data_IF_072961204935
#
_entry.id   IF_072961204935
#
_cell.length_a   1.000
_cell.length_b   1.000
_cell.length_c   1.000
_cell.angle_alpha   90.00
_cell.angle_beta   90.00
_cell.angle_gamma   90.00
#
_symmetry.space_group_name_H-M   'P 1'
#
loop_
_entity.id
_entity.type
_entity.pdbx_description
1 polymer ?
#
# COMPACT_ATOMS: atom_id res chain seq x y z
N UNK A 1 -26.64 70.46 49.81
CA UNK A 1 -25.92 69.36 48.91
C UNK A 1 -26.14 68.50 48.57
N UNK A 2 -27.03 68.52 47.47
CA UNK A 2 -27.20 67.27 46.84
C UNK A 2 -26.50 66.63 45.80
N UNK A 3 -26.46 65.06 46.33
CA UNK A 3 -25.37 64.13 45.46
C UNK A 3 -26.91 63.60 44.81
N UNK A 4 -26.29 63.43 43.34
CA UNK A 4 -27.29 62.77 42.23
C UNK A 4 -26.81 61.29 42.07
N UNK A 5 -27.78 60.38 42.07
CA UNK A 5 -26.99 58.95 41.81
C UNK A 5 -26.77 58.91 39.98
N UNK A 6 -25.75 58.19 39.83
CA UNK A 6 -25.26 58.04 38.77
C UNK A 6 -25.34 56.31 38.31
N UNK A 7 -26.55 56.37 37.04
CA UNK A 7 -26.58 55.05 36.20
C UNK A 7 -25.89 54.37 36.12
N UNK A 8 -25.49 52.80 36.40
CA UNK A 8 -24.60 52.40 35.29
C UNK A 8 -25.78 51.33 33.87
N UNK A 9 -24.89 51.85 33.22
CA UNK A 9 -25.77 51.43 31.45
C UNK A 9 -24.93 49.60 31.47
N UNK A 10 -26.05 48.67 31.38
CA UNK A 10 -25.65 47.48 31.31
C UNK A 10 -25.56 47.31 30.32
N UNK A 11 -24.64 47.27 29.20
CA UNK A 11 -24.76 46.53 27.97
C UNK A 11 -25.05 44.87 27.87
N UNK A 12 -25.72 44.32 27.95
CA UNK A 12 -25.89 42.92 27.35
C UNK A 12 -25.53 43.02 25.61
N UNK A 13 -24.61 42.25 26.09
CA UNK A 13 -23.86 41.83 24.64
C UNK A 13 -24.60 40.18 23.83
N UNK A 14 -25.20 40.43 23.24
CA UNK A 14 -26.24 39.22 22.70
C UNK A 14 -25.04 38.60 21.70
N UNK A 15 -24.65 37.46 21.78
CA UNK A 15 -24.21 36.22 20.95
C UNK A 15 -24.92 35.96 20.32
N UNK A 16 -24.51 36.19 19.03
CA UNK A 16 -25.52 35.00 18.03
C UNK A 16 -24.60 34.44 17.50
N UNK A 17 -24.90 33.12 17.72
CA UNK A 17 -23.97 31.94 17.29
C UNK A 17 -24.46 32.00 15.89
N UNK A 18 -23.45 32.17 14.88
CA UNK A 18 -23.63 31.59 13.76
C UNK A 18 -22.95 30.53 13.92
N UNK A 19 -24.03 29.22 13.90
CA UNK A 19 -23.80 28.14 13.25
C UNK A 19 -23.62 28.02 12.08
N UNK A 20 -22.18 27.68 11.58
CA UNK A 20 -21.95 27.60 10.30
C UNK A 20 -22.71 26.07 10.12
N UNK A 21 -23.61 26.26 8.64
CA UNK A 21 -23.95 25.28 8.26
C UNK A 21 -22.73 24.10 7.86
N UNK A 22 -22.97 22.63 8.45
CA UNK A 22 -21.78 22.18 8.20
C UNK A 22 -21.74 21.52 6.46
N UNK A 23 -21.18 21.77 5.94
CA UNK A 23 -21.03 21.44 4.05
C UNK A 23 -21.23 20.16 4.26
N UNK A 24 -22.27 19.53 3.77
CA UNK A 24 -22.67 18.30 3.36
C UNK A 24 -21.73 17.60 2.85
N UNK A 25 -21.08 16.47 3.31
CA UNK A 25 -20.07 15.78 2.79
C UNK A 25 -20.07 15.35 1.38
N UNK A 26 -19.26 15.76 0.42
CA UNK A 26 -19.62 15.10 -0.80
C UNK A 26 -19.95 13.28 -1.00
N UNK A 27 -21.27 13.44 -2.03
CA UNK A 27 -21.94 11.60 -1.84
C UNK A 27 -20.14 10.79 -2.58
N UNK A 28 -20.10 9.88 -1.75
CA UNK A 28 -19.36 8.96 -1.83
C UNK A 28 -19.62 8.85 -3.62
N UNK A 29 -18.16 8.24 -4.20
CA UNK A 29 -18.04 8.09 -5.59
C UNK A 29 -17.31 7.18 -6.10
N UNK A 30 -17.15 5.71 -6.77
CA UNK A 30 -16.36 5.08 -6.97
C UNK A 30 -16.20 5.38 -8.89
N UNK A 31 -15.20 5.31 -8.84
CA UNK A 31 -14.49 5.71 -10.08
C UNK A 31 -13.54 4.35 -11.03
N UNK A 32 -13.54 4.48 -12.11
CA UNK A 32 -13.00 2.76 -13.15
C UNK A 32 -11.56 4.09 -13.59
N UNK A 33 -10.48 3.76 -12.56
CA UNK A 33 -8.75 4.42 -13.00
C UNK A 33 -8.26 3.75 -14.16
N UNK A 34 -8.10 2.31 -14.52
CA UNK A 34 -7.67 1.74 -15.70
C UNK A 34 -8.54 2.01 -17.28
N UNK A 35 -8.57 3.48 -17.47
CA UNK A 35 -9.14 4.27 -18.31
C UNK A 35 -7.65 4.85 -18.99
N UNK A 36 -7.93 4.35 -20.60
CA UNK A 36 -7.57 5.64 -21.35
C UNK A 36 -7.92 7.12 -21.28
N UNK A 37 -6.58 8.07 -21.34
CA UNK A 37 -6.86 9.56 -21.61
C UNK A 37 -8.63 9.85 -22.30
N UNK A 38 -9.08 9.55 -22.96
CA UNK A 38 -10.04 9.99 -23.83
C UNK A 38 -11.50 8.62 -23.20
N UNK A 39 -11.59 8.17 -21.92
CA UNK A 39 -12.51 7.56 -21.02
C UNK A 39 -12.76 6.04 -21.83
N UNK A 40 -12.26 5.70 -22.48
CA UNK A 40 -11.86 3.81 -23.10
C UNK A 40 -11.29 3.12 -21.80
N UNK A 41 -12.10 2.35 -21.56
CA UNK A 41 -11.53 1.23 -20.27
C UNK A 41 -10.77 0.47 -21.34
N UNK A 42 -8.85 -0.19 -20.18
CA UNK A 42 -8.42 -1.27 -20.92
C UNK A 42 -8.95 -2.40 -21.58
N UNK A 43 -8.16 -3.04 -22.18
CA UNK A 43 -8.54 -4.07 -23.38
C UNK A 43 -7.65 -5.19 -22.58
N UNK A 44 -7.16 -5.03 -21.09
CA UNK A 44 -6.31 -6.60 -20.38
C UNK A 44 -6.39 -5.93 -19.05
N UNK A 45 -6.34 -6.95 -18.11
CA UNK A 45 -6.45 -7.39 -17.23
C UNK A 45 -5.32 -5.73 -16.45
N UNK A 46 -5.27 -5.23 -15.27
CA UNK A 46 -4.86 -4.10 -14.61
C UNK A 46 -4.76 -4.50 -13.36
N UNK A 47 -3.84 -4.42 -12.24
CA UNK A 47 -3.35 -4.60 -11.05
C UNK A 47 -3.44 -6.22 -10.66
N UNK A 48 -2.93 -7.06 -11.56
CA UNK A 48 -2.82 -8.67 -11.93
C UNK A 48 -1.59 -8.92 -10.80
N UNK A 49 -0.61 -8.18 -10.92
CA UNK A 49 0.72 -8.55 -10.06
C UNK A 49 0.97 -7.40 -8.89
N UNK A 50 0.24 -6.36 -9.10
CA UNK A 50 0.55 -5.63 -7.72
C UNK A 50 -0.84 -4.51 -7.39
N UNK A 51 -0.90 -4.21 -6.53
CA UNK A 51 -1.58 -3.15 -5.61
C UNK A 51 -1.95 -2.14 -6.53
N UNK A 52 -2.56 -1.32 -6.55
CA UNK A 52 -2.54 0.33 -6.92
C UNK A 52 -1.79 0.71 -6.25
N UNK A 53 -1.20 2.33 -6.39
CA UNK A 53 -0.34 3.09 -5.32
C UNK A 53 -1.06 4.47 -5.75
N UNK A 54 -1.11 5.03 -4.58
CA UNK A 54 -2.56 6.24 -4.49
C UNK A 54 -1.61 7.22 -4.22
N UNK A 55 -1.56 8.53 -4.79
CA UNK A 55 -0.92 9.84 -3.99
C UNK A 55 -1.36 10.49 -3.02
N UNK A 56 -0.92 11.13 -2.04
CA UNK A 56 -1.39 11.68 -0.86
C UNK A 56 -2.62 12.30 -0.89
N UNK A 57 -2.84 12.88 -1.85
CA UNK A 57 -3.85 13.76 -2.16
C UNK A 57 -5.33 13.07 -2.80
N UNK A 58 -4.87 11.20 -3.10
CA UNK A 58 -5.56 10.72 -4.06
C UNK A 58 -5.74 10.95 -5.35
N UNK A 59 -5.36 12.34 -6.02
CA UNK A 59 -5.20 12.72 -7.54
C UNK A 59 -4.67 11.65 -8.60
N UNK A 60 -3.69 10.95 -7.85
CA UNK A 60 -2.50 10.19 -9.17
C UNK A 60 -2.74 8.96 -8.36
N UNK A 61 -3.41 8.23 -9.30
CA UNK A 61 -3.27 6.44 -9.14
C UNK A 61 -2.27 6.04 -9.63
N UNK A 62 -1.19 5.13 -9.53
CA UNK A 62 -0.40 4.11 -10.38
C UNK A 62 -0.89 2.80 -10.06
N UNK A 63 -0.59 2.34 -11.57
CA UNK A 63 -0.85 0.43 -11.68
C UNK A 63 -0.13 0.24 -12.82
N UNK A 64 -0.18 -1.31 -12.47
CA UNK A 64 0.85 -2.36 -13.48
C UNK A 64 -0.66 -2.95 -14.59
N UNK A 65 -0.78 -2.90 -15.68
CA UNK A 65 -1.13 -3.90 -16.73
C UNK A 65 -1.17 -4.17 -17.86
N UNK A 66 -1.61 -5.50 -18.08
CA UNK A 66 -1.75 -5.67 -19.38
C UNK A 66 -2.00 -5.24 -20.80
N UNK A 67 -3.04 -4.09 -20.73
CA UNK A 67 -3.61 -3.73 -21.25
C UNK A 67 -2.81 -3.15 -22.39
N UNK A 68 -3.31 -3.41 -24.04
CA UNK A 68 -2.42 -2.92 -24.67
C UNK A 68 -2.81 -1.37 -25.61
N UNK A 69 -3.88 -0.93 -24.93
CA UNK A 69 -4.57 0.06 -25.33
C UNK A 69 -4.48 1.76 -24.34
N UNK A 70 -4.33 1.40 -23.06
CA UNK A 70 -4.65 2.56 -22.28
C UNK A 70 -3.38 4.04 -23.24
N UNK A 71 -2.44 3.49 -23.59
CA UNK A 71 -1.86 4.89 -24.36
C UNK A 71 -1.87 4.34 -25.90
N UNK A 72 -1.01 5.48 -26.62
CA UNK A 72 -0.60 4.89 -28.10
C UNK A 72 1.05 4.18 -28.07
N UNK A 73 0.78 3.12 -28.84
CA UNK A 73 2.25 2.38 -29.08
C UNK A 73 2.62 1.63 -27.95
N UNK A 74 1.25 1.10 -27.43
CA UNK A 74 2.10 0.30 -26.96
C UNK A 74 2.57 -1.67 -27.60
N UNK A 75 3.11 -2.03 -27.84
CA UNK A 75 3.49 -2.71 -28.73
C UNK A 75 4.51 -4.24 -28.37
N UNK A 76 4.90 -3.78 -26.50
CA UNK A 76 5.83 -4.88 -26.34
C UNK A 76 5.09 -6.21 -26.08
N UNK A 77 3.62 -6.28 -25.56
CA UNK A 77 3.24 -7.54 -25.28
C UNK A 77 3.21 -7.54 -24.18
N UNK A 78 3.99 -7.05 -23.05
CA UNK A 78 4.34 -7.24 -21.73
C UNK A 78 3.61 -6.33 -20.58
N UNK A 79 3.52 -6.76 -19.25
CA UNK A 79 2.99 -5.63 -18.73
C UNK A 79 3.99 -4.53 -17.98
N UNK A 80 2.98 -3.20 -18.08
CA UNK A 80 3.60 -2.36 -18.04
C UNK A 80 2.86 -1.22 -16.57
N UNK A 81 4.03 -0.38 -16.41
CA UNK A 81 2.91 0.46 -15.68
C UNK A 81 2.35 1.46 -15.88
N UNK A 82 1.61 1.81 -15.70
CA UNK A 82 0.79 3.26 -15.99
C UNK A 82 0.38 4.00 -14.46
N UNK A 83 0.24 5.54 -15.43
CA UNK A 83 -0.64 6.53 -13.84
C UNK A 83 -1.32 6.64 -14.55
N UNK A 84 -2.73 7.32 -13.79
CA UNK A 84 -3.62 7.87 -13.96
C UNK A 84 -3.91 9.20 -13.11
N UNK A 85 -3.69 10.47 -13.80
CA UNK A 85 -4.26 11.73 -13.12
C UNK A 85 -5.11 12.05 -13.23
N UNK A 86 -6.37 11.61 -12.13
CA UNK A 86 -7.52 11.74 -12.25
C UNK A 86 -8.56 13.44 -12.23
N UNK A 87 -7.42 14.25 -11.90
CA UNK A 87 -7.81 15.84 -12.10
C UNK A 87 -8.01 16.11 -13.31
N UNK A 88 -7.28 15.78 -14.02
CA UNK A 88 -7.31 16.07 -15.90
C UNK A 88 -7.58 14.75 -16.58
N UNK A 89 -7.42 13.43 -15.96
CA UNK A 89 -8.09 12.30 -16.78
C UNK A 89 -7.37 11.73 -17.71
N UNK A 90 -5.77 12.12 -17.72
CA UNK A 90 -5.07 11.68 -18.55
C UNK A 90 -3.94 10.20 -17.83
N UNK A 91 -4.09 9.60 -19.06
CA UNK A 91 -3.19 8.22 -18.32
C UNK A 91 -1.98 8.48 -19.01
N UNK A 92 -0.44 7.77 -18.57
CA UNK A 92 0.59 7.97 -18.73
C UNK A 92 1.12 6.78 -18.68
N UNK A 93 1.89 6.11 -19.49
CA UNK A 93 2.84 5.00 -19.04
C UNK A 93 4.19 5.85 -18.52
N UNK A 94 4.60 5.15 -17.56
CA UNK A 94 5.17 5.56 -16.76
C UNK A 94 6.56 4.41 -16.59
N UNK A 95 6.62 3.55 -17.00
CA UNK A 95 7.62 2.02 -17.38
C UNK A 95 8.56 1.97 -19.01
N UNK A 96 9.00 3.67 -19.20
CA UNK A 96 9.71 4.16 -19.98
C UNK A 96 10.98 4.40 -19.62
N UNK A 97 11.58 4.62 -20.77
CA UNK A 97 13.35 5.51 -20.84
C UNK A 97 13.02 6.99 -20.72
N UNK A 98 14.12 7.52 -20.15
CA UNK A 98 13.85 9.00 -20.50
C UNK A 98 13.91 9.73 -21.70
N UNK A 99 14.12 8.73 -23.07
CA UNK A 99 13.76 9.36 -24.13
C UNK A 99 12.02 9.02 -24.97
N UNK A 100 11.60 8.44 -23.40
CA UNK A 100 9.64 8.04 -23.80
C UNK A 100 9.62 6.26 -24.58
N UNK A 101 10.59 5.86 -24.80
CA UNK A 101 10.85 4.41 -25.45
C UNK A 101 10.21 3.47 -23.99
N UNK A 102 9.46 3.01 -24.18
CA UNK A 102 8.79 1.48 -23.96
C UNK A 102 9.74 0.31 -23.53
N UNK A 103 9.68 0.35 -22.27
CA UNK A 103 10.41 -1.25 -21.95
C UNK A 103 10.28 -2.00 -23.05
N UNK A 104 11.25 -3.11 -23.12
CA UNK A 104 11.53 -4.16 -23.97
C UNK A 104 11.08 -5.50 -23.06
N UNK A 105 10.92 -5.14 -21.29
CA UNK A 105 10.10 -6.13 -20.78
C UNK A 105 9.12 -6.04 -19.78
N UNK A 106 8.84 -6.58 -18.92
CA UNK A 106 7.48 -6.54 -17.98
C UNK A 106 7.93 -5.73 -16.74
N UNK A 107 7.20 -4.65 -16.49
CA UNK A 107 7.68 -3.62 -15.41
C UNK A 107 6.03 -3.85 -14.62
N UNK A 108 6.28 -3.86 -13.11
CA UNK A 108 5.29 -3.96 -12.33
C UNK A 108 5.72 -3.52 -10.79
N UNK A 109 5.06 -3.52 -10.12
CA UNK A 109 4.83 -3.01 -8.12
C UNK A 109 5.19 -1.76 -8.39
N UNK A 110 4.06 -0.28 -8.83
CA UNK A 110 3.78 0.63 -8.72
C UNK A 110 4.19 1.26 -7.30
N UNK A 111 5.01 2.39 -6.56
CA UNK A 111 4.78 3.06 -5.57
C UNK A 111 4.61 4.35 -5.50
N UNK A 112 4.30 5.21 -5.77
CA UNK A 112 4.00 6.89 -5.88
C UNK A 112 4.33 7.48 -4.63
N UNK A 113 5.07 8.80 -4.98
CA UNK A 113 5.48 10.09 -4.04
C UNK A 113 4.38 10.62 -3.85
N UNK A 114 4.26 11.33 -2.60
CA UNK A 114 3.52 11.85 -2.13
C UNK A 114 2.42 13.16 -2.46
N UNK A 115 3.55 13.89 -3.42
CA UNK A 115 2.99 14.91 -4.73
C UNK A 115 2.38 14.11 -6.04
N UNK A 116 2.79 12.93 -6.40
CA UNK A 116 2.18 11.92 -7.18
C UNK A 116 3.18 11.77 -8.78
N UNK A 117 4.36 12.88 -8.78
CA UNK A 117 5.39 12.93 -9.22
C UNK A 117 6.40 11.87 -9.62
N UNK A 118 7.14 11.18 -8.22
CA UNK A 118 7.85 10.27 -8.83
C UNK A 118 7.42 8.72 -8.62
N UNK A 119 7.50 7.54 -8.96
CA UNK A 119 6.80 6.42 -9.04
C UNK A 119 8.41 5.41 -9.38
N UNK A 120 8.34 4.92 -8.63
CA UNK A 120 9.12 3.47 -8.49
C UNK A 120 8.36 2.02 -8.89
N UNK A 121 9.43 1.72 -9.67
CA UNK A 121 8.44 0.95 -9.89
C UNK A 121 9.55 -0.77 -10.52
N UNK A 122 9.47 -1.93 -9.92
CA UNK A 122 10.74 -3.06 -10.82
C UNK A 122 10.23 -3.47 -12.00
N UNK A 123 11.43 -3.82 -13.03
CA UNK A 123 11.46 -3.76 -13.93
C UNK A 123 12.73 -4.70 -14.67
N UNK A 124 12.02 -5.49 -15.56
CA UNK A 124 13.39 -6.34 -16.31
C UNK A 124 13.32 -6.23 -17.68
N UNK A 125 13.64 -4.86 -17.99
CA UNK A 125 13.78 -4.02 -19.34
C UNK A 125 14.88 -3.15 -19.09
N UNK A 126 15.82 -3.70 -20.22
CA UNK A 126 17.17 -3.89 -19.97
C UNK A 126 17.47 -2.16 -20.99
N UNK A 127 16.19 -1.48 -21.31
CA UNK A 127 16.22 -0.53 -22.53
C UNK A 127 15.88 0.81 -21.51
N UNK A 128 15.26 0.74 -20.32
CA UNK A 128 15.17 1.81 -19.56
C UNK A 128 16.30 2.62 -19.28
N UNK A 129 17.36 2.26 -18.95
CA UNK A 129 18.33 3.17 -18.66
C UNK A 129 19.55 2.68 -19.47
N UNK A 130 20.55 3.53 -19.78
CA UNK A 130 21.65 3.07 -20.56
C UNK A 130 22.55 2.32 -19.70
N UNK A 131 23.50 1.30 -20.19
CA UNK A 131 24.44 0.68 -19.65
C UNK A 131 23.61 -0.47 -18.69
N UNK A 132 22.18 -1.01 -18.53
CA UNK A 132 21.81 -2.10 -18.02
C UNK A 132 22.32 -3.25 -18.73
N UNK A 133 23.15 -3.93 -18.26
CA UNK A 133 23.65 -5.58 -18.47
C UNK A 133 23.44 -6.73 -18.06
N UNK A 134 23.19 -6.55 -16.54
CA UNK A 134 23.26 -7.74 -15.90
C UNK A 134 21.74 -8.59 -16.07
N UNK A 135 20.88 -8.16 -16.94
CA UNK A 135 19.79 -8.83 -17.34
C UNK A 135 19.06 -9.39 -16.23
N UNK A 136 18.56 -8.58 -14.98
CA UNK A 136 18.01 -8.98 -13.74
C UNK A 136 17.20 -7.70 -13.79
N UNK A 137 16.02 -8.23 -12.97
CA UNK A 137 14.91 -7.14 -12.58
C UNK A 137 15.80 -5.90 -11.54
N UNK A 138 15.38 -5.28 -12.35
CA UNK A 138 16.13 -3.76 -11.44
C UNK A 138 15.14 -2.99 -10.89
N UNK A 139 15.09 -1.97 -9.51
CA UNK A 139 14.27 -1.32 -9.60
C UNK A 139 14.83 0.43 -9.85
N UNK A 140 13.49 1.07 -10.82
CA UNK A 140 13.43 2.27 -11.14
C UNK A 140 12.58 3.42 -10.59
N UNK A 141 13.14 4.77 -10.84
CA UNK A 141 12.00 5.70 -10.73
C UNK A 141 12.11 6.72 -11.79
N UNK A 142 10.59 6.83 -12.06
CA UNK A 142 10.52 7.80 -13.17
C UNK A 142 9.87 8.91 -12.32
N UNK A 143 10.41 10.16 -13.13
CA UNK A 143 9.73 11.70 -12.43
C UNK A 143 9.12 12.15 -13.75
N UNK A 144 7.55 12.38 -13.51
CA UNK A 144 6.99 12.86 -14.35
C UNK A 144 6.73 14.13 -14.61
N UNK A 145 7.43 14.81 -14.23
CA UNK A 145 7.91 16.42 -14.27
C UNK A 145 8.85 16.39 -15.80
N UNK A 146 9.98 15.51 -15.55
CA UNK A 146 11.36 15.46 -16.57
C UNK A 146 10.95 14.25 -17.05
N UNK A 147 10.34 13.45 -16.93
CA UNK A 147 10.59 12.56 -17.91
C UNK A 147 11.63 11.71 -18.04
N UNK A 148 12.70 11.90 -17.15
CA UNK A 148 13.60 11.04 -16.89
C UNK A 148 13.09 9.55 -15.87
N UNK A 149 13.59 8.79 -16.09
CA UNK A 149 14.38 7.28 -15.57
C UNK A 149 15.22 7.18 -15.24
N UNK A 150 15.83 7.00 -13.70
CA UNK A 150 16.64 6.15 -13.21
C UNK A 150 16.77 5.07 -12.47
N UNK A 151 17.57 4.17 -12.46
CA UNK A 151 17.56 2.88 -12.21
C UNK A 151 18.31 3.24 -10.49
N UNK A 152 17.79 2.80 -9.50
CA UNK A 152 17.99 3.05 -8.13
C UNK A 152 18.50 1.39 -7.55
N UNK A 153 19.01 0.61 -7.83
CA UNK A 153 19.00 -0.46 -7.71
C UNK A 153 20.68 -0.54 -8.23
N UNK A 154 21.28 0.15 -7.64
CA UNK A 154 22.71 0.88 -8.00
C UNK A 154 23.50 1.02 -6.35
N UNK A 155 25.18 0.24 -6.52
CA UNK A 155 25.97 0.94 -5.17
C UNK A 155 26.19 2.59 -5.51
N UNK A 156 26.51 2.87 -4.53
CA UNK A 156 26.63 4.51 -3.95
C UNK A 156 27.81 4.71 -5.49
N UNK A 157 28.72 4.27 -6.10
CA UNK A 157 29.27 4.22 -7.10
C UNK A 157 28.82 4.63 -8.49
N UNK A 158 27.61 4.35 -8.62
CA UNK A 158 26.84 3.92 -9.63
C UNK A 158 27.08 2.51 -10.52
N UNK A 159 27.58 1.49 -10.04
CA UNK A 159 27.73 -0.06 -9.89
C UNK A 159 26.09 -0.49 -9.90
N UNK A 160 25.47 -1.37 -11.13
CA UNK A 160 24.72 -1.99 -11.14
C UNK A 160 24.26 -3.29 -10.43
N UNK A 161 23.65 -3.63 -9.72
CA UNK A 161 23.64 -4.94 -8.50
C UNK A 161 24.17 -5.91 -9.80
N UNK A 162 24.26 -6.84 -8.74
CA UNK A 162 24.88 -8.33 -9.48
C UNK A 162 23.62 -9.36 -9.70
N UNK A 163 22.51 -9.07 -9.23
CA UNK A 163 21.46 -10.17 -9.05
C UNK A 163 19.72 -9.05 -8.60
N UNK A 164 18.85 -9.60 -8.77
CA UNK A 164 17.54 -9.13 -8.71
C UNK A 164 17.04 -8.33 -7.50
N UNK A 165 16.64 -7.25 -8.02
CA UNK A 165 16.03 -6.31 -7.30
C UNK A 165 14.32 -6.36 -7.77
N UNK A 166 13.64 -7.12 -6.45
CA UNK A 166 12.64 -7.53 -6.82
C UNK A 166 11.52 -7.14 -5.43
N UNK A 167 10.23 -7.46 -6.45
CA UNK A 167 8.92 -6.73 -5.21
C UNK A 167 8.45 -5.62 -5.53
N UNK A 168 7.59 -4.94 -4.74
CA UNK A 168 6.83 -3.64 -4.95
C UNK A 168 8.04 -2.87 -3.76
N UNK A 169 8.78 -1.81 -4.14
CA UNK A 169 9.31 -0.74 -3.84
C UNK A 169 8.34 0.13 -3.24
N UNK A 170 9.13 0.99 -1.87
CA UNK A 170 8.38 1.96 -1.44
C UNK A 170 9.16 3.09 -1.14
N UNK A 171 8.91 4.48 -1.61
CA UNK A 171 9.24 5.92 -1.80
C UNK A 171 8.53 6.44 -0.61
N UNK A 172 9.30 7.27 0.13
CA UNK A 172 9.07 8.29 0.21
C UNK A 172 8.25 9.55 0.14
N UNK A 173 7.39 10.45 0.71
CA UNK A 173 6.74 11.19 0.84
C UNK A 173 7.22 12.18 -0.54
N UNK A 174 8.88 12.86 0.07
CA UNK A 174 9.12 13.96 -1.25
C UNK A 174 9.86 12.99 -2.33
N UNK A 175 9.65 11.69 -2.54
CA UNK A 175 10.15 10.87 -3.59
C UNK A 175 11.67 11.08 -3.12
N UNK A 176 12.58 11.53 -2.59
CA UNK A 176 13.71 11.29 -2.57
C UNK A 176 14.42 9.91 -1.78
N UNK A 177 13.79 9.31 -1.14
CA UNK A 177 14.17 7.87 -0.60
C UNK A 177 13.88 6.64 -1.26
N UNK A 178 13.71 5.81 -1.38
CA UNK A 178 13.26 4.63 -2.13
C UNK A 178 13.68 3.16 -1.41
N UNK A 179 12.82 2.69 -0.99
CA UNK A 179 13.39 1.17 -0.15
C UNK A 179 12.47 0.23 -1.16
N UNK A 180 13.99 -0.76 -1.38
CA UNK A 180 13.26 -1.73 -2.10
C UNK A 180 14.21 -3.33 -1.67
N UNK A 181 13.88 -4.21 -2.04
CA UNK A 181 14.25 -5.71 -2.06
C UNK A 181 15.15 -6.33 -2.83
N UNK A 182 16.61 -6.59 -2.21
CA UNK A 182 17.50 -7.19 -3.63
C UNK A 182 17.94 -8.41 -3.03
N UNK A 183 18.43 -9.21 -4.11
CA UNK A 183 18.95 -10.57 -4.01
C UNK A 183 20.41 -10.42 -4.60
N UNK A 184 21.02 -8.83 -4.32
CA UNK A 184 22.25 -8.45 -4.55
C UNK A 184 23.42 -9.01 -3.89
N UNK A 185 24.66 -8.47 -4.04
CA UNK A 185 25.51 -8.77 -3.20
C UNK A 185 26.59 -7.96 -2.85
N UNK A 186 26.55 -7.02 -4.27
CA UNK A 186 27.49 -5.57 -4.42
C UNK A 186 27.11 -4.22 -4.12
N UNK A 187 25.64 -4.06 -3.35
CA UNK A 187 24.82 -2.74 -3.48
C UNK A 187 25.65 -1.86 -2.10
N UNK A 188 25.91 -2.46 -1.19
CA UNK A 188 27.09 -1.98 -0.51
C UNK A 188 28.50 -2.55 0.14
N UNK A 189 29.29 -2.07 0.64
CA UNK A 189 30.94 -2.64 1.10
C UNK A 189 30.92 -3.69 1.73
N UNK A 190 29.79 -4.07 2.61
CA UNK A 190 29.81 -5.18 3.44
C UNK A 190 28.71 -5.93 3.04
N UNK A 191 29.27 -7.21 2.06
CA UNK A 191 28.65 -8.04 1.26
C UNK A 191 28.00 -9.29 2.48
N UNK A 192 26.68 -9.35 2.12
CA UNK A 192 25.52 -10.07 2.79
C UNK A 192 24.53 -11.39 1.79
N UNK A 193 25.20 -12.43 1.98
CA UNK A 193 24.47 -13.69 1.40
C UNK A 193 23.01 -13.70 1.78
N UNK A 194 22.28 -13.55 0.74
CA UNK A 194 20.48 -13.35 0.53
C UNK A 194 20.02 -11.88 0.29
N UNK A 195 18.61 -12.42 0.70
CA UNK A 195 17.90 -10.98 0.38
C UNK A 195 18.29 -10.47 1.42
N UNK A 196 17.97 -9.02 1.03
CA UNK A 196 17.85 -7.65 2.18
C UNK A 196 17.34 -6.76 1.52
N UNK A 197 16.81 -5.59 2.68
CA UNK A 197 16.25 -4.49 2.53
C UNK A 197 17.45 -3.39 2.50
N UNK A 198 17.04 -2.74 0.90
CA UNK A 198 18.20 -1.00 0.92
C UNK A 198 17.19 0.03 1.04
N UNK A 199 17.93 0.79 1.33
CA UNK A 199 17.32 2.30 1.22
C UNK A 199 17.97 3.26 0.27
N UNK A 200 17.94 3.60 -1.24
CA UNK A 200 18.87 4.78 -1.95
C UNK A 200 18.26 5.89 -1.42
N UNK A 201 18.99 6.82 -1.57
CA UNK A 201 19.01 8.05 -0.90
C UNK A 201 19.30 8.71 -2.80
N UNK A 202 18.09 9.02 -3.43
CA UNK A 202 18.14 9.35 -5.03
C UNK A 202 18.70 10.89 -4.88
N UNK A 203 18.93 11.88 -3.82
CA UNK A 203 19.20 13.26 -3.95
C UNK A 203 21.23 13.03 -3.66
N UNK A 204 21.56 12.14 -3.17
CA UNK A 204 22.96 11.91 -2.46
C UNK A 204 23.34 11.45 -3.35
N UNK A 205 23.07 9.72 -3.77
CA UNK A 205 23.20 8.62 -4.01
C UNK A 205 23.71 7.68 -3.12
N UNK A 206 23.89 8.16 -1.92
CA UNK A 206 24.08 6.99 -0.71
C UNK A 206 22.61 5.71 -1.06
N UNK A 207 23.41 4.77 -0.86
CA UNK A 207 22.65 3.24 -0.41
C UNK A 207 23.05 2.94 0.87
N UNK A 208 22.29 2.09 1.88
CA UNK A 208 22.47 1.33 2.74
C UNK A 208 21.32 0.07 3.17
N UNK A 209 22.05 -0.84 3.67
CA UNK A 209 20.95 -1.66 4.36
C UNK A 209 20.45 -1.48 5.09
N UNK A 210 18.98 -2.02 5.34
CA UNK A 210 18.28 -1.70 6.23
C UNK A 210 17.82 -2.86 7.04
N UNK A 211 17.61 -4.26 6.91
CA UNK A 211 17.56 -5.32 7.57
C UNK A 211 18.61 -5.82 8.03
N UNK A 212 19.22 -5.03 9.31
CA UNK A 212 19.77 -4.94 10.46
C UNK A 212 19.30 -5.08 11.24
N UNK A 213 20.26 -6.10 12.22
CA UNK A 213 20.40 -5.27 13.70
C UNK A 213 20.74 -3.84 14.13
N UNK A 214 20.73 -3.75 15.63
CA UNK A 214 20.79 -2.48 16.13
C UNK A 214 22.60 -2.68 16.29
N UNK A 215 22.83 -2.99 16.01
CA UNK A 215 24.42 -3.32 15.81
C UNK A 215 25.10 -2.92 14.36
N UNK A 216 24.04 -3.11 13.15
CA UNK A 216 24.80 -2.77 11.97
C UNK A 216 25.15 -4.52 11.38
N UNK A 217 24.50 -5.30 12.14
CA UNK A 217 24.61 -6.66 11.32
C UNK A 217 23.79 -7.48 10.81
N UNK A 218 24.21 -7.68 9.10
CA UNK A 218 22.73 -8.20 8.66
C UNK A 218 21.97 -9.21 8.88
N UNK A 219 20.56 -9.33 8.33
CA UNK A 219 20.09 -10.42 9.01
C UNK A 219 20.01 -11.61 8.28
N UNK A 220 20.12 -12.78 9.51
CA UNK A 220 20.92 -14.23 9.17
C UNK A 220 19.57 -14.69 8.55
N UNK A 221 18.48 -14.77 8.29
CA UNK A 221 17.38 -15.24 7.63
C UNK A 221 16.57 -14.69 7.29
N UNK A 222 15.31 -15.17 6.49
CA UNK A 222 14.49 -14.81 5.62
C UNK A 222 14.41 -13.73 5.47
N UNK A 223 14.05 -12.69 4.53
CA UNK A 223 13.65 -11.40 4.09
C UNK A 223 12.63 -11.12 3.35
N UNK A 224 11.22 -10.52 3.41
CA UNK A 224 10.12 -10.59 2.44
C UNK A 224 10.70 -9.26 1.82
N UNK A 225 10.00 -9.62 0.48
CA UNK A 225 10.04 -8.44 -0.58
C UNK A 225 8.64 -7.71 -0.21
N UNK A 226 9.06 -6.23 -0.45
CA UNK A 226 7.59 -5.00 -0.12
C UNK A 226 7.91 -4.84 1.42
N UNK A 227 9.05 -3.85 1.57
CA UNK A 227 9.20 -3.04 2.15
C UNK A 227 8.32 -1.98 2.78
N UNK A 228 7.91 -1.15 3.80
CA UNK A 228 7.44 -0.14 3.68
C UNK A 228 8.45 1.26 4.48
N UNK A 229 8.33 1.99 4.35
CA UNK A 229 8.96 3.75 4.40
C UNK A 229 7.54 4.46 5.08
N UNK A 230 8.51 5.26 6.25
CA UNK A 230 7.71 6.58 6.42
C UNK A 230 7.88 7.49 5.56
N UNK A 231 7.30 8.47 5.33
CA UNK A 231 6.76 9.65 4.57
C UNK A 231 8.25 10.87 4.79
N UNK A 232 8.92 10.89 5.60
CA UNK A 232 9.92 11.56 5.55
C UNK A 232 11.55 10.66 5.65
N UNK A 233 10.88 9.41 5.21
CA UNK A 233 11.95 8.36 4.95
C UNK A 233 12.85 7.80 6.05
N UNK A 234 12.46 8.35 6.91
CA UNK A 234 13.30 7.85 8.77
C UNK A 234 13.33 6.32 8.89
N UNK A 235 12.03 5.99 8.53
CA UNK A 235 11.26 4.33 8.95
C UNK A 235 11.42 3.73 7.86
N UNK A 236 11.64 2.57 8.42
CA UNK A 236 11.44 1.12 7.27
C UNK A 236 10.99 0.44 8.11
N UNK A 237 9.97 -0.17 7.31
CA UNK A 237 9.35 -1.21 8.26
C UNK A 237 9.60 -3.32 7.27
N UNK A 238 9.74 -3.98 7.61
CA UNK A 238 10.16 -5.38 6.51
C UNK A 238 9.59 -6.48 7.65
N UNK A 239 9.53 -7.68 7.16
CA UNK A 239 9.06 -8.91 7.91
C UNK A 239 10.25 -9.70 7.56
N UNK A 240 10.61 -10.60 8.54
CA UNK A 240 11.98 -11.34 8.76
C UNK A 240 11.63 -12.24 9.47
N UNK A 241 12.51 -13.38 9.39
CA UNK A 241 12.61 -14.62 10.09
C UNK A 241 13.67 -14.98 10.73
N UNK A 242 14.34 -13.88 10.41
CA UNK A 242 15.87 -13.53 11.28
C UNK A 242 16.09 -13.94 12.54
N UNK A 243 16.22 -14.76 13.19
CA UNK A 243 16.10 -14.58 14.81
C UNK A 243 17.55 -13.37 15.27
N UNK A 244 18.48 -12.97 14.70
CA UNK A 244 19.52 -11.86 15.35
C UNK A 244 18.91 -10.63 15.19
N UNK A 245 17.64 -9.97 14.74
CA UNK A 245 17.28 -8.83 14.50
C UNK A 245 16.84 -8.18 15.98
N UNK A 246 16.57 -8.59 16.64
CA UNK A 246 16.59 -7.99 18.10
C UNK A 246 17.00 -9.20 19.23
N UNK A 247 17.02 -8.92 19.88
CA UNK A 247 17.06 -10.22 21.53
C UNK A 247 15.95 -10.67 21.83
N UNK A 248 16.10 -12.02 21.97
CA UNK A 248 14.79 -12.40 22.55
C UNK A 248 13.41 -12.86 21.55
N UNK A 249 14.12 -13.46 20.16
CA UNK A 249 13.38 -13.71 19.11
C UNK A 249 13.38 -15.03 19.05
N UNK A 250 12.45 -15.70 19.26
CA UNK A 250 12.32 -17.15 19.81
C UNK A 250 11.37 -17.56 19.34
N UNK A 251 10.32 -17.39 18.83
CA UNK A 251 9.34 -17.92 18.14
C UNK A 251 10.06 -18.81 17.19
N UNK A 252 10.78 -18.77 16.49
CA UNK A 252 11.13 -19.25 14.91
C UNK A 252 9.89 -19.05 13.84
N UNK A 253 9.37 -18.09 13.81
CA UNK A 253 8.63 -17.96 12.69
C UNK A 253 8.58 -16.86 12.11
N UNK A 254 8.09 -15.58 11.06
CA UNK A 254 8.56 -14.48 10.64
C UNK A 254 7.96 -13.07 11.34
N UNK A 255 8.43 -12.30 11.69
CA UNK A 255 7.99 -11.13 12.51
C UNK A 255 8.14 -9.80 11.36
N UNK A 256 7.26 -8.89 12.28
CA UNK A 256 7.19 -7.31 11.89
C UNK A 256 8.28 -6.95 12.19
N UNK A 257 9.91 -5.92 11.50
CA UNK A 257 10.67 -5.33 12.14
C UNK A 257 10.36 -3.54 12.06
N UNK A 258 10.86 -3.02 12.68
CA UNK A 258 11.14 -1.29 11.99
C UNK A 258 12.57 -0.95 12.15
N UNK A 259 13.25 -0.52 11.47
CA UNK A 259 14.17 -0.05 11.43
C UNK A 259 14.50 1.50 11.26
N UNK A 260 15.52 2.55 12.64
CA UNK A 260 15.52 3.94 12.54
C UNK A 260 16.59 3.93 11.87
N UNK A 261 16.84 4.84 10.59
CA UNK A 261 17.61 5.32 9.73
C UNK A 261 18.58 6.09 10.40
N UNK A 262 18.01 6.61 11.25
CA UNK A 262 18.66 7.79 11.84
C UNK A 262 19.34 7.58 12.95
N UNK A 263 18.77 6.97 13.94
CA UNK A 263 19.31 5.42 15.44
C UNK A 263 20.01 4.58 15.14
N UNK A 264 19.93 4.06 13.92
CA UNK A 264 20.42 2.98 13.56
C UNK A 264 19.86 1.52 14.42
N UNK A 265 18.55 1.83 15.01
CA UNK A 265 18.00 0.73 16.07
C UNK A 265 17.01 -0.29 15.01
N UNK A 266 16.54 -1.56 15.55
CA UNK A 266 15.59 -1.88 15.02
C UNK A 266 15.08 -2.56 16.65
N UNK A 267 13.50 -2.53 15.84
CA UNK A 267 12.81 -3.23 16.59
C UNK A 267 11.34 -3.76 15.98
N UNK A 268 11.46 -5.08 16.73
CA UNK A 268 9.79 -5.58 16.50
C UNK A 268 8.76 -5.15 16.62
N UNK A 269 7.80 -5.02 15.84
CA UNK A 269 6.64 -4.26 15.87
C UNK A 269 5.46 -5.46 16.02
N UNK A 270 5.70 -6.64 15.72
CA UNK A 270 4.61 -7.78 15.63
C UNK A 270 4.81 -8.44 17.47
N UNK A 271 4.14 -7.63 17.86
CA UNK A 271 4.24 -7.68 20.03
C UNK A 271 2.53 -7.39 19.79
N UNK A 272 2.42 -7.75 21.23
CA UNK A 272 1.44 -7.68 22.25
C UNK A 272 1.37 -6.16 23.03
N UNK A 273 0.78 -5.69 23.45
CA UNK A 273 0.93 -4.11 24.45
C UNK A 273 1.42 -4.50 25.26
N UNK A 274 1.88 -5.77 26.11
CA UNK A 274 3.21 -5.73 26.73
C UNK A 274 4.41 -5.89 26.39
N UNK A 275 4.27 -6.28 25.24
CA UNK A 275 5.74 -6.52 24.50
C UNK A 275 6.11 -7.46 24.04
N UNK A 276 5.20 -8.89 24.39
CA UNK A 276 5.72 -10.06 24.22
C UNK A 276 5.41 -10.36 22.82
N UNK A 277 6.26 -11.32 22.38
CA UNK A 277 6.22 -11.74 20.09
C UNK A 277 5.05 -12.40 20.36
N UNK A 278 5.07 -12.25 18.98
CA UNK A 278 3.74 -12.86 18.37
C UNK A 278 3.98 -14.50 18.47
N UNK A 279 2.59 -15.05 18.64
CA UNK A 279 3.44 -16.44 18.29
C UNK A 279 2.96 -17.64 17.28
N UNK A 280 2.89 -16.71 16.45
CA UNK A 280 2.89 -16.92 14.69
C UNK A 280 3.33 -16.11 13.85
N UNK A 281 2.91 -16.26 12.43
CA UNK A 281 4.19 -15.59 11.37
C UNK A 281 2.98 -14.35 11.14
N UNK A 282 3.83 -13.23 11.24
CA UNK A 282 3.54 -11.56 10.49
C UNK A 282 4.38 -10.97 9.66
N UNK A 283 3.42 -10.16 8.63
CA UNK A 283 4.04 -9.73 7.47
C UNK A 283 2.98 -8.69 7.20
N UNK A 284 3.86 -8.22 6.09
CA UNK A 284 3.43 -6.86 4.99
C UNK A 284 2.91 -5.58 5.58
N UNK A 285 4.14 -5.26 6.90
CA UNK A 285 3.92 -4.24 7.19
C UNK A 285 3.83 -2.73 6.26
N UNK A 286 3.11 -2.30 6.85
CA UNK A 286 3.29 -0.49 6.11
C UNK A 286 3.14 0.76 7.35
N UNK A 287 3.41 1.64 6.87
CA UNK A 287 3.85 2.73 7.87
C UNK A 287 2.74 4.30 7.33
N UNK A 288 2.38 4.62 8.75
CA UNK A 288 1.30 6.15 8.34
C UNK A 288 2.70 6.79 7.92
N UNK A 289 2.32 8.26 7.89
CA UNK A 289 3.21 9.45 7.10
C UNK A 289 4.30 9.69 8.27
N UNK A 290 4.19 9.74 9.33
CA UNK A 290 5.47 10.20 10.38
C UNK A 290 5.85 8.84 11.19
N UNK A 291 5.75 7.76 10.65
CA UNK A 291 6.15 6.31 11.11
C UNK A 291 5.71 5.68 12.60
N UNK A 292 4.92 6.52 13.20
CA UNK A 292 4.30 6.39 14.68
C UNK A 292 3.70 5.01 14.71
N UNK A 293 2.80 4.58 13.57
CA UNK A 293 2.22 3.51 13.61
C UNK A 293 2.42 2.72 12.61
N UNK A 294 2.19 1.02 12.89
CA UNK A 294 2.46 -0.16 12.08
C UNK A 294 1.49 -0.90 11.88
N UNK A 295 1.30 -0.82 10.48
CA UNK A 295 -0.30 -1.98 10.03
C UNK A 295 0.62 -2.84 9.90
N UNK A 296 -0.05 -4.44 9.93
CA UNK A 296 0.62 -5.53 9.72
C UNK A 296 -0.44 -6.84 9.77
N UNK A 297 0.09 -7.98 8.92
CA UNK A 297 -1.30 -8.54 9.06
C UNK A 297 -0.54 -9.81 10.07
N UNK A 298 -1.31 -10.77 10.45
CA UNK A 298 -0.42 -11.75 11.61
C UNK A 298 -1.87 -13.38 11.96
N UNK A 299 -1.15 -14.03 11.88
CA UNK A 299 -1.87 -15.23 11.84
C UNK A 299 -1.87 -16.03 13.56
N UNK A 300 -0.97 -14.94 14.51
CA UNK A 300 -0.87 -15.03 15.49
C UNK A 300 -2.16 -14.29 16.89
N UNK A 301 -2.20 -15.42 17.59
CA UNK A 301 -3.61 -15.37 18.33
C UNK A 301 -3.27 -14.82 19.87
N UNK A 302 -1.93 -13.99 19.76
CA UNK A 302 -1.17 -13.46 21.08
C UNK A 302 -1.50 -11.78 21.12
N UNK A 303 -1.56 -11.80 19.92
CA UNK A 303 -1.44 -10.22 19.93
C UNK A 303 -2.31 -8.75 20.86
N UNK A 304 -3.75 -9.55 20.96
CA UNK A 304 -4.42 -8.76 21.75
C UNK A 304 -5.40 -9.92 22.36
N UNK A 305 -5.94 -9.88 23.30
CA UNK A 305 -6.91 -10.62 23.93
C UNK A 305 -8.11 -10.70 22.97
N UNK A 306 -8.64 -12.10 23.61
CA UNK A 306 -9.89 -12.02 22.43
C UNK A 306 -9.70 -12.65 21.16
N UNK A 307 -8.91 -12.99 20.99
CA UNK A 307 -8.52 -12.89 19.69
C UNK A 307 -8.99 -14.85 19.32
N UNK A 308 -10.04 -15.00 18.43
CA UNK A 308 -10.60 -17.07 18.66
C UNK A 308 -10.73 -17.59 17.24
N UNK A 309 -10.79 -16.73 15.98
CA UNK A 309 -11.55 -17.08 15.14
C UNK A 309 -10.54 -18.34 14.64
N UNK A 310 -9.47 -17.77 14.95
CA UNK A 310 -7.82 -18.70 14.33
C UNK A 310 -7.39 -18.55 12.85
N UNK A 311 -7.77 -17.63 12.66
CA UNK A 311 -7.62 -17.16 11.39
C UNK A 311 -6.60 -15.79 11.16
N UNK A 312 -6.05 -15.46 9.71
CA UNK A 312 -4.92 -13.72 9.93
C UNK A 312 -6.00 -13.16 9.84
N UNK A 313 -5.43 -11.69 11.04
CA UNK A 313 -6.04 -10.65 10.98
C UNK A 313 -5.01 -9.61 10.49
N UNK A 314 -5.54 -8.25 10.69
CA UNK A 314 -5.13 -7.05 10.71
C UNK A 314 -5.02 -6.24 12.07
N UNK A 315 -3.63 -6.18 12.10
CA UNK A 315 -3.26 -5.26 13.61
C UNK A 315 -2.45 -4.03 13.38
N UNK A 316 -2.09 -2.99 14.30
CA UNK A 316 -1.74 -2.09 14.20
C UNK A 316 -1.05 -1.80 15.55
N UNK A 317 0.31 -1.78 15.69
CA UNK A 317 1.25 -1.11 16.76
C UNK A 317 1.56 -0.13 16.42
N UNK A 318 1.62 0.79 17.74
CA UNK A 318 1.90 2.10 18.27
C UNK A 318 3.37 2.15 19.00
N UNK A 319 4.45 2.47 17.75
CA UNK A 319 5.94 2.67 18.44
C UNK A 319 6.02 3.36 19.45
N UNK A 320 5.31 4.28 19.88
CA UNK A 320 5.53 5.29 20.66
C UNK A 320 4.69 5.03 22.07
N UNK A 321 3.32 4.13 21.93
CA UNK A 321 3.02 4.07 23.25
C UNK A 321 2.95 2.58 23.53
N UNK A 322 3.40 1.70 22.83
CA UNK A 322 3.84 0.55 22.45
C UNK A 322 2.12 -0.63 22.41
N UNK A 323 1.22 -0.38 22.16
CA UNK A 323 -0.52 -0.56 22.04
C UNK A 323 -0.09 -1.42 20.81
N UNK A 324 -1.08 -2.38 21.20
CA UNK A 324 -1.36 -3.18 19.88
C UNK A 324 -2.82 -3.68 19.75
N UNK A 325 -3.64 -2.87 18.66
CA UNK A 325 -4.76 -3.55 18.47
C UNK A 325 -4.95 -3.98 16.96
N UNK A 326 -6.38 -4.68 17.59
CA UNK A 326 -6.89 -5.33 16.44
C UNK A 326 -7.45 -4.27 15.55
N UNK A 327 -7.66 -4.38 14.08
CA UNK A 327 -8.45 -3.50 13.39
C UNK A 327 -9.45 -4.02 12.38
N UNK A 328 -9.29 -5.82 12.29
CA UNK A 328 -10.07 -6.49 11.18
C UNK A 328 -11.41 -6.38 12.20
N UNK A 329 -11.84 -5.66 12.33
CA UNK A 329 -12.96 -6.09 13.24
C UNK A 329 -14.11 -5.39 12.99
N UNK A 330 -15.50 -5.52 13.19
CA UNK A 330 -16.97 -4.71 12.62
C UNK A 330 -16.95 -3.57 13.55
N UNK A 331 -18.03 -2.43 13.44
CA UNK A 331 -18.25 -1.32 14.08
C UNK A 331 -18.67 -1.79 15.59
N UNK A 332 -18.86 -2.62 16.13
CA UNK A 332 -19.17 -3.19 17.68
C UNK A 332 -17.66 -3.48 18.26
N UNK A 333 -16.61 -3.73 17.46
CA UNK A 333 -15.48 -4.11 17.88
C UNK A 333 -15.28 -5.69 17.97
N UNK A 334 -17.09 -6.27 17.67
CA UNK A 334 -16.47 -7.80 17.12
C UNK A 334 -15.34 -8.62 15.90
N UNK A 335 -14.60 -9.50 16.39
CA UNK A 335 -13.21 -9.91 15.15
C UNK A 335 -14.24 -10.79 14.09
N UNK A 336 -13.82 -10.75 13.08
CA UNK A 336 -13.89 -10.69 12.00
C UNK A 336 -14.24 -12.31 11.88
N UNK A 337 -14.86 -12.97 11.23
CA UNK A 337 -15.63 -14.64 11.47
C UNK A 337 -14.56 -15.00 9.99
N UNK A 338 -13.63 -14.50 9.09
CA UNK A 338 -13.19 -15.03 8.18
C UNK A 338 -11.73 -14.38 7.79
N UNK A 339 -10.89 -14.87 6.91
CA UNK A 339 -9.55 -14.27 6.82
C UNK A 339 -9.62 -12.91 6.57
N UNK A 340 -8.92 -11.78 7.09
CA UNK A 340 -8.50 -10.52 6.69
C UNK A 340 -7.44 -10.18 6.04
N UNK A 341 -7.01 -9.96 5.15
CA UNK A 341 -6.06 -9.58 4.27
C UNK A 341 -5.96 -11.23 2.71
N UNK A 342 -5.85 -11.10 1.95
CA UNK A 342 -5.86 -11.67 0.76
C UNK A 342 -4.97 -13.45 1.24
N UNK A 343 -5.24 -14.09 0.50
CA UNK A 343 -5.00 -15.73 0.75
C UNK A 343 -3.58 -15.83 0.72
N UNK A 344 -2.78 -14.92 1.16
CA UNK A 344 -1.27 -15.32 0.50
C UNK A 344 -0.32 -15.61 1.38
N UNK A 345 -0.25 -15.36 3.29
CA UNK A 345 -0.10 -15.85 4.28
C UNK A 345 0.73 -17.41 4.25
N UNK A 346 0.10 -18.48 3.10
CA UNK A 346 0.31 -19.55 3.19
C UNK A 346 0.97 -19.79 1.46
N UNK A 347 1.18 -18.43 0.41
CA UNK A 347 1.57 -18.55 -0.84
C UNK A 347 1.11 -18.03 -1.81
N UNK A 348 0.36 -16.63 -1.99
CA UNK A 348 -0.87 -16.03 -2.92
C UNK A 348 -0.25 -14.62 -2.75
N UNK A 349 -0.70 -13.64 -2.75
CA UNK A 349 -0.71 -12.07 -3.29
C UNK A 349 0.10 -11.16 -2.21
N UNK A 350 1.03 -10.58 -2.74
CA UNK A 350 2.04 -9.24 -2.05
C UNK A 350 1.61 -8.86 -0.82
N UNK A 351 0.52 -8.18 -0.66
CA UNK A 351 -0.11 -6.86 -0.23
C UNK A 351 -1.28 -6.94 0.66
N UNK A 352 -0.70 -6.50 1.66
CA UNK A 352 -1.58 -6.12 3.21
C UNK A 352 -2.37 -5.13 3.52
N UNK A 353 -2.73 -4.93 4.64
CA UNK A 353 -3.29 -4.07 5.03
C UNK A 353 -2.54 -2.61 4.81
N UNK A 354 -3.76 -1.47 4.55
CA UNK A 354 -2.55 0.28 4.35
C UNK A 354 -3.20 1.17 5.13
N UNK A 355 -2.30 2.05 5.38
CA UNK A 355 -2.74 2.80 6.53
C UNK A 355 -2.92 4.77 6.23
N UNK A 356 -3.74 5.45 6.76
CA UNK A 356 -4.12 6.52 6.08
C UNK A 356 -2.63 7.35 6.71
N UNK A 357 -2.34 9.10 6.43
CA UNK A 357 -0.81 9.61 7.02
C UNK A 357 -0.94 9.50 8.04
N UNK A 358 -2.14 10.17 9.00
CA UNK A 358 -2.15 10.51 10.28
C UNK A 358 -2.91 9.38 11.04
N UNK A 359 -2.43 8.22 10.65
CA UNK A 359 -2.77 6.73 11.42
C UNK A 359 -4.01 6.68 11.76
N UNK A 360 -5.34 7.26 11.31
CA UNK A 360 -6.34 6.56 12.06
C UNK A 360 -7.46 5.47 10.83
N UNK A 361 -7.09 5.87 9.47
CA UNK A 361 -7.47 4.78 8.70
C UNK A 361 -7.10 4.16 8.21
N UNK A 362 -7.72 2.93 8.25
CA UNK A 362 -6.62 1.12 8.12
C UNK A 362 -8.13 0.63 7.08
N UNK A 363 -7.18 0.71 5.49
CA UNK A 363 -8.05 -0.04 4.65
C UNK A 363 -7.34 -1.42 4.64
N UNK A 364 -8.16 -2.54 4.12
CA UNK A 364 -7.93 -3.73 4.09
C UNK A 364 -8.59 -5.00 3.17
N UNK A 365 -8.79 -5.92 2.70
CA UNK A 365 -9.69 -6.75 2.16
C UNK A 365 -9.86 -7.95 3.10
N UNK A 366 -10.91 -8.37 3.15
CA UNK A 366 -11.44 -9.24 4.08
C UNK A 366 -12.48 -10.44 3.37
N UNK A 367 -12.30 -11.79 3.47
CA UNK A 367 -13.67 -12.32 3.13
C UNK A 367 -14.76 -12.87 4.04
N UNK A 368 -14.69 -12.19 5.47
CA UNK A 368 -15.25 -12.08 6.59
C UNK A 368 -16.59 -11.63 6.22
N UNK A 369 -17.53 -12.09 6.42
CA UNK A 369 -19.20 -12.02 5.96
C UNK A 369 -19.71 -10.95 7.54
N UNK A 370 -19.46 -11.05 8.23
CA UNK A 370 -19.56 -9.83 9.33
C UNK A 370 -18.99 -8.75 9.69
N UNK A 371 -18.16 -7.77 8.86
CA UNK A 371 -17.20 -6.94 9.41
C UNK A 371 -18.45 -5.65 9.21
N UNK A 372 -19.81 -5.82 8.09
CA UNK A 372 -20.22 -5.01 7.77
C UNK A 372 -22.17 -6.01 7.81
N UNK A 373 -22.83 -5.21 7.85
CA UNK A 373 -24.73 -5.88 7.37
C UNK A 373 -24.47 -5.84 6.13
N UNK A 374 -25.15 -7.20 5.52
CA UNK A 374 -25.84 -6.96 4.09
C UNK A 374 -24.39 -7.74 3.13
N UNK A 375 -23.43 -8.46 3.56
CA UNK A 375 -22.37 -9.18 2.63
C UNK A 375 -23.27 -10.19 2.44
N UNK A 376 -23.38 -10.36 1.31
CA UNK A 376 -23.97 -11.26 0.47
C UNK A 376 -23.34 -11.43 -0.79
N UNK A 377 -22.29 -11.45 -1.34
CA UNK A 377 -21.38 -11.69 -2.64
C UNK A 377 -20.89 -12.93 -2.29
N UNK A 378 -21.01 -13.91 -3.48
CA UNK A 378 -20.44 -14.94 -3.62
C UNK A 378 -19.08 -15.00 -4.55
N UNK A 379 -17.99 -14.90 -4.99
CA UNK A 379 -17.40 -15.85 -5.68
C UNK A 379 -17.23 -16.60 -6.41
N UNK A 380 -16.71 -17.22 -7.47
CA UNK A 380 -16.21 -18.27 -7.99
C UNK A 380 -15.47 -19.04 -7.73
N UNK A 381 -14.80 -19.73 -8.20
CA UNK A 381 -13.46 -20.70 -7.70
C UNK A 381 -11.85 -20.18 -7.82
N UNK A 382 -11.92 -18.76 -7.98
CA UNK A 382 -10.52 -18.49 -8.69
C UNK A 382 -9.83 -17.71 -8.03
N UNK A 383 -10.62 -17.32 -6.80
CA UNK A 383 -9.55 -16.61 -5.81
C UNK A 383 -9.24 -17.51 -4.65
N UNK A 384 -9.56 -18.33 -4.48
CA UNK A 384 -9.26 -19.48 -3.04
C UNK A 384 -9.28 -20.65 -3.16
N UNK A 385 -9.61 -21.30 -3.93
CA UNK A 385 -10.04 -22.91 -3.35
C UNK A 385 -11.04 -22.93 -2.93
N UNK A 386 -11.87 -21.97 -1.94
CA UNK A 386 -13.24 -22.16 -0.95
C UNK A 386 -14.03 -21.99 -2.08
N UNK A 387 -14.78 -21.99 -2.31
CA UNK A 387 -15.99 -21.59 -3.00
C UNK A 387 -17.02 -21.30 -2.12
N UNK A 388 -17.18 -20.36 -2.00
CA UNK A 388 -18.68 -18.94 -1.84
C UNK A 388 -17.94 -18.33 -0.93
N UNK A 389 -17.05 -18.05 -0.61
CA UNK A 389 -16.41 -16.29 -0.01
C UNK A 389 -15.84 -15.31 -1.17
N UNK A 390 -16.21 -14.27 -0.98
CA UNK A 390 -15.82 -13.20 -2.12
C UNK A 390 -14.63 -12.64 -1.23
N UNK A 391 -14.25 -11.70 -0.94
CA UNK A 391 -13.17 -10.72 -0.83
C UNK A 391 -13.97 -9.65 -0.74
N UNK A 392 -14.01 -8.60 -0.11
CA UNK A 392 -14.69 -6.82 -0.10
C UNK A 392 -13.40 -6.53 0.37
N UNK A 393 -13.31 -5.04 0.05
CA UNK A 393 -12.49 -4.00 0.79
C UNK A 393 -13.37 -3.03 1.81
N UNK A 394 -12.30 -3.14 2.87
CA UNK A 394 -12.86 -2.54 4.06
C UNK A 394 -11.96 -1.36 4.79
N UNK A 395 -12.39 -0.15 5.32
CA UNK A 395 -11.82 1.19 5.82
C UNK A 395 -12.32 1.09 7.10
N UNK A 396 -11.22 0.79 8.36
CA UNK A 396 -11.34 0.82 9.83
C UNK A 396 -10.91 1.90 10.18
N UNK A 397 -11.80 3.27 10.86
CA UNK A 397 -11.75 4.10 11.28
C UNK A 397 -11.49 4.16 12.90
N UNK A 398 -9.67 4.16 13.26
CA UNK A 398 -9.45 3.43 14.86
C UNK A 398 -10.15 4.85 15.81
N UNK A 399 -10.63 5.82 15.43
CA UNK A 399 -11.25 6.92 16.12
C UNK A 399 -12.59 6.88 15.98
N UNK A 400 -13.50 6.42 15.82
CA UNK A 400 -15.09 6.09 16.12
C UNK A 400 -14.75 4.94 15.91
N UNK A 401 -14.21 3.54 15.67
CA UNK A 401 -14.50 2.23 15.67
C UNK A 401 -15.40 1.90 14.41
N UNK A 402 -15.63 2.42 13.52
CA UNK A 402 -16.40 2.76 12.74
C UNK A 402 -15.85 1.76 11.41
N UNK A 403 -16.21 0.20 11.24
CA UNK A 403 -15.69 -0.57 10.09
C UNK A 403 -16.49 -0.18 8.90
N UNK A 404 -16.29 0.00 7.44
CA UNK A 404 -17.22 0.43 6.41
C UNK A 404 -16.24 -0.71 5.10
N UNK A 405 -17.39 -1.02 4.01
CA UNK A 405 -16.76 -1.65 3.05
C UNK A 405 -16.86 -0.64 1.94
N UNK A 406 -16.06 -0.39 1.07
CA UNK A 406 -15.43 0.33 0.25
C UNK A 406 -15.60 -0.52 -1.08
N UNK A 407 -15.74 -1.12 -1.23
CA UNK A 407 -15.78 -2.13 -2.80
C UNK A 407 -17.35 -2.03 -3.06
N UNK A 408 -17.95 -0.62 -3.05
CA UNK A 408 -19.30 -0.51 -3.71
C UNK A 408 -19.07 0.59 -4.47
N UNK A 409 -20.93 0.40 -5.55
CA UNK A 409 -21.31 1.13 -6.64
C UNK A 409 -21.11 3.07 -6.13
N UNK A 410 -21.17 3.56 -6.74
CA UNK A 410 -21.45 5.32 -5.97
C UNK A 410 -22.91 5.42 -5.04
N UNK A 411 -23.83 4.52 -5.43
CA UNK A 411 -25.14 4.08 -4.91
C UNK A 411 -25.27 3.58 -3.55
N UNK A 412 -23.70 2.59 -3.26
CA UNK A 412 -23.87 1.93 -2.25
C UNK A 412 -24.14 0.47 -1.90
N UNK A 413 -23.88 -0.13 -3.61
CA UNK A 413 -24.61 -1.33 -3.46
C UNK A 413 -22.93 -2.06 -3.91
N UNK A 414 -23.13 -3.49 -3.11
CA UNK A 414 -22.11 -4.33 -2.90
C UNK A 414 -21.03 -4.86 -4.31
N UNK A 415 -20.10 -4.72 -4.40
CA UNK A 415 -19.81 -5.30 -5.74
C UNK A 415 -19.82 -6.73 -5.74
N UNK A 416 -19.89 -7.20 -6.82
CA UNK A 416 -20.77 -8.53 -7.94
C UNK A 416 -19.50 -9.44 -7.78
N UNK A 417 -18.34 -9.29 -7.55
CA UNK A 417 -17.33 -10.13 -7.54
C UNK A 417 -16.28 -9.55 -7.08
N UNK A 418 -15.00 -10.24 -6.37
CA UNK A 418 -14.07 -9.77 -5.36
C UNK A 418 -13.53 -8.30 -5.58
N UNK A 419 -12.89 -8.37 -4.51
CA UNK A 419 -12.19 -6.65 -4.55
C UNK A 419 -11.01 -6.71 -3.45
N UNK A 420 -10.05 -6.42 -3.98
CA UNK A 420 -8.65 -6.85 -2.69
C UNK A 420 -7.55 -6.24 -3.37
N UNK A 421 -6.64 -5.57 -2.35
CA UNK A 421 -5.36 -5.06 -2.65
C UNK A 421 -5.34 -3.91 -2.73
N UNK A 422 -5.94 -3.03 -1.36
CA UNK A 422 -6.26 -1.64 -0.67
C UNK A 422 -4.96 -1.04 -1.12
N UNK A 423 -5.20 0.41 -1.85
CA UNK A 423 -4.42 1.43 -1.25
C UNK A 423 -5.13 2.55 -0.44
N UNK A 424 -4.54 3.36 0.58
CA UNK A 424 -4.82 4.82 0.85
C UNK A 424 -4.48 5.64 0.85
N UNK A 425 -5.06 6.99 0.31
CA UNK A 425 -4.36 8.35 0.13
C UNK A 425 -4.41 8.91 1.57
N UNK A 426 -2.94 9.77 1.74
CA UNK A 426 -2.59 9.93 2.97
C UNK A 426 -3.49 10.60 4.01
N UNK A 427 -4.35 11.46 3.23
CA UNK A 427 -5.73 12.04 4.28
C UNK A 427 -6.38 11.07 4.30
N UNK A 428 -7.06 9.95 3.64
CA UNK A 428 -7.53 9.12 3.86
C UNK A 428 -9.27 8.89 2.94
N UNK A 429 -9.17 9.75 2.24
CA UNK A 429 -10.51 10.20 1.78
C UNK A 429 -10.83 9.60 0.29
N UNK A 430 -9.51 8.68 0.10
CA UNK A 430 -9.46 8.20 -1.92
C UNK A 430 -8.72 6.78 -1.36
N UNK A 431 -9.70 5.40 -1.60
CA UNK A 431 -9.06 4.30 -1.31
C UNK A 431 -9.04 3.86 -3.16
N UNK A 432 -7.83 3.25 -3.36
CA UNK A 432 -7.49 2.47 -4.67
C UNK A 432 -7.39 1.15 -4.40
N UNK A 433 -8.39 0.49 -5.24
CA UNK A 433 -8.38 -1.37 -5.31
C UNK A 433 -8.21 -1.89 -6.39
N UNK A 434 -7.75 -3.11 -6.45
CA UNK A 434 -8.31 -3.82 -7.32
C UNK A 434 -9.78 -4.91 -7.49
N UNK A 435 -10.41 -4.78 -8.65
CA UNK A 435 -11.95 -5.21 -8.42
C UNK A 435 -12.28 -6.25 -9.87
N UNK A 436 -12.49 -7.36 -9.63
CA UNK A 436 -12.97 -8.11 -10.80
C UNK A 436 -14.78 -7.82 -10.96
N UNK A 437 -15.24 -6.93 -10.48
CA UNK A 437 -16.58 -6.94 -10.24
C UNK A 437 -17.22 -5.95 -11.32
N UNK A 438 -18.17 -6.37 -11.68
CA UNK A 438 -18.83 -5.96 -13.73
C UNK A 438 -19.81 -4.76 -13.27
N UNK A 439 -19.64 -4.63 -11.54
CA UNK A 439 -21.06 -3.46 -11.08
C UNK A 439 -21.08 -2.41 -10.23
N UNK A 440 -19.48 -2.32 -10.25
CA UNK A 440 -18.95 -1.26 -9.55
C UNK A 440 -19.56 0.45 -10.26
N UNK A 441 -19.09 0.40 -11.45
CA UNK A 441 -19.35 1.67 -12.47
C UNK A 441 -20.69 1.45 -13.97
N UNK A 442 -21.18 2.41 -14.13
CA UNK A 442 -21.77 1.86 -15.25
C UNK A 442 -21.14 2.05 -16.38
N UNK A 443 -21.14 0.84 -17.22
CA UNK A 443 -20.14 0.94 -18.53
C UNK A 443 -19.14 -0.27 -18.49
N UNK A 444 -18.85 -0.46 -17.16
CA UNK A 444 -17.75 -1.75 -17.31
C UNK A 444 -18.00 -2.89 -17.74
N UNK A 445 -17.42 -3.17 -19.02
CA UNK A 445 -17.98 -4.08 -20.20
C UNK A 445 -16.71 -4.76 -20.81
N UNK A 446 -15.57 -4.58 -20.52
CA UNK A 446 -14.34 -5.31 -20.76
C UNK A 446 -14.35 -6.51 -20.82
N UNK A 447 -13.78 -7.45 -21.29
CA UNK A 447 -14.02 -8.86 -21.27
C UNK A 447 -12.41 -9.51 -21.96
N UNK A 448 -11.46 -10.62 -21.03
CA UNK A 448 -10.47 -10.96 -21.17
C UNK A 448 -11.14 -12.20 -21.26
N UNK A 449 -10.23 -12.71 -22.62
CA UNK A 449 -10.39 -13.67 -22.97
C UNK A 449 -9.32 -15.15 -22.31
N UNK A 450 -8.15 -14.70 -21.58
CA UNK A 450 -7.51 -15.28 -20.92
C UNK A 450 -7.71 -15.63 -19.51
N UNK A 451 -8.79 -15.30 -18.73
CA UNK A 451 -8.64 -15.45 -17.30
C UNK A 451 -9.24 -16.73 -17.48
N UNK A 452 -9.31 -17.29 -16.10
CA UNK A 452 -9.87 -18.96 -16.63
C UNK A 452 -11.44 -19.11 -16.58
N UNK A 453 -12.42 -17.85 -16.28
CA UNK A 453 -13.33 -17.78 -17.01
C UNK A 453 -13.31 -16.69 -18.17
N UNK A 454 -14.36 -17.09 -19.26
CA UNK A 454 -14.34 -15.99 -19.68
C UNK A 454 -15.75 -15.01 -19.29
N UNK A 455 -14.85 -13.81 -18.69
CA UNK A 455 -15.55 -12.94 -17.66
C UNK A 455 -15.22 -11.56 -17.84
N UNK A 456 -15.44 -10.63 -16.77
CA UNK A 456 -14.95 -9.50 -17.02
C UNK A 456 -13.53 -8.83 -16.81
N UNK A 457 -12.87 -8.20 -17.32
CA UNK A 457 -11.12 -7.89 -17.00
C UNK A 457 -11.16 -7.46 -15.69
N UNK A 458 -10.52 -7.98 -14.91
CA UNK A 458 -10.26 -7.12 -13.65
C UNK A 458 -9.17 -6.07 -13.53
N UNK A 459 -9.95 -4.51 -13.37
CA UNK A 459 -9.72 -3.36 -13.00
C UNK A 459 -9.30 -2.72 -11.57
N UNK A 460 -8.75 -1.57 -11.68
CA UNK A 460 -8.59 -0.38 -10.74
C UNK A 460 -9.66 0.26 -10.89
N UNK A 461 -9.78 0.57 -9.35
CA UNK A 461 -10.94 1.60 -8.75
C UNK A 461 -10.39 2.28 -7.82
N UNK A 462 -10.77 3.47 -7.41
CA UNK A 462 -10.77 4.18 -6.70
C UNK A 462 -12.53 4.38 -5.94
N UNK A 463 -12.54 4.50 -4.55
CA UNK A 463 -14.30 4.79 -3.48
C UNK A 463 -13.53 5.99 -3.09
N UNK A 464 -13.86 7.10 -3.09
CA UNK A 464 -14.09 8.54 -2.70
C UNK A 464 -14.98 8.86 -1.80
N UNK A 465 -14.49 8.78 -0.45
CA UNK A 465 -15.49 9.07 0.84
C UNK A 465 -15.95 10.64 1.50
#
# INVERSE_FOLDING_TARGET
MSAKPTAALVVVSAFIGLFAAGAAAAPALTELVSLRSNGKQGNGISGRVSAPAVSADGVVVAFDSEATNLVGGDTNGALDVFVRDRATGRTERVSVSSKGKQGNSGSSGPAVSGDGRFVAFSSGAINLVVGDTNGRNDIFVHDRLTGVTTRVSVAADGTQGDNNSIGTAAISGDGRFVAFTSDASNLVPQPASGRHIYVKDRLTGAIERVSVDSAGNPALGFVAASPAISGDGRLVAFASSASNLVADDTNGTTDVFVHDRVTGTTVRASVDSAGAQSNDVSFRPDLNGDGRFVVFDSAASNLVPGDTNGVPDVFVHDLLTGATERVSVDSAGGEANGQSVGPGIRGGSAFGARISGDGRLVAFDSIATNLVSGDTNTCGPFYNDIAGECPDVFVHDRLTGETVRVSVDSAGAQANDASTDPDISADGSTIGFFSAASNLVAGDTNTCPVFPNPGHCPDIFVHVR
#
